data_IF_628958087584
#
_entry.id   IF_628958087584
#
_cell.length_a   1.000
_cell.length_b   1.000
_cell.length_c   1.000
_cell.angle_alpha   90.00
_cell.angle_beta   90.00
_cell.angle_gamma   90.00
#
_symmetry.space_group_name_H-M   'P 1'
#
loop_
_entity.id
_entity.type
_entity.pdbx_description
1 polymer ?
#
# COMPACT_ATOMS: atom_id res chain seq x y z
N UNK A 1 -0.72 9.51 -4.73
CA UNK A 1 -0.86 10.50 -4.53
C UNK A 1 -0.67 10.66 -3.25
N UNK A 2 0.39 11.94 -2.46
CA UNK A 2 0.51 11.99 -1.45
C UNK A 2 -1.02 12.67 -0.77
N UNK A 3 -1.33 13.20 -1.31
CA UNK A 3 -2.80 14.10 -0.96
C UNK A 3 -3.88 12.48 -0.27
N UNK A 4 -3.46 11.58 -1.01
CA UNK A 4 -4.43 10.05 -0.89
C UNK A 4 -3.61 9.32 0.66
N UNK A 5 -2.25 9.16 0.11
CA UNK A 5 -2.05 8.94 1.50
C UNK A 5 -2.52 9.75 2.91
N UNK A 6 -2.43 11.00 2.68
CA UNK A 6 -2.16 11.86 3.57
C UNK A 6 -4.33 11.79 4.35
N UNK A 7 -5.10 11.98 3.52
CA UNK A 7 -6.51 11.19 3.35
C UNK A 7 -6.49 9.83 4.22
N UNK A 8 -5.57 8.87 3.90
CA UNK A 8 -6.12 7.40 4.50
C UNK A 8 -5.62 7.72 6.10
N UNK A 9 -4.64 8.49 6.41
CA UNK A 9 -4.13 8.59 7.90
C UNK A 9 -5.30 9.49 8.59
N UNK A 10 -5.73 10.87 8.32
CA UNK A 10 -6.61 11.25 8.43
C UNK A 10 -8.34 10.69 8.71
N UNK A 11 -8.55 9.72 7.84
CA UNK A 11 -9.11 8.57 8.16
C UNK A 11 -9.51 7.54 9.43
N UNK A 12 -8.30 7.68 9.86
CA UNK A 12 -7.70 7.04 10.79
C UNK A 12 -7.06 5.42 10.26
N UNK A 13 -7.13 5.02 9.62
CA UNK A 13 -6.44 3.73 8.19
C UNK A 13 -5.13 3.50 8.85
N UNK A 14 -4.63 2.67 9.60
CA UNK A 14 -3.47 2.06 9.56
C UNK A 14 -2.68 2.38 8.34
N UNK A 15 -1.44 3.05 7.72
CA UNK A 15 -0.97 2.70 6.89
C UNK A 15 0.91 2.54 6.84
N UNK A 16 1.26 1.88 5.67
CA UNK A 16 2.61 1.44 5.93
C UNK A 16 3.24 1.81 4.71
N UNK A 17 4.50 2.50 4.43
CA UNK A 17 5.35 2.74 3.31
C UNK A 17 6.46 1.48 3.10
N UNK A 18 6.32 1.04 1.87
CA UNK A 18 7.21 0.24 1.21
C UNK A 18 7.82 0.82 -0.05
N UNK A 19 9.38 1.06 0.11
CA UNK A 19 10.29 1.22 -0.83
C UNK A 19 10.43 0.24 -1.71
N UNK A 20 10.27 0.02 -3.23
CA UNK A 20 10.69 -0.80 -4.12
C UNK A 20 12.37 -0.45 -4.31
N UNK A 21 12.88 0.23 -3.91
CA UNK A 21 14.18 0.55 -3.94
C UNK A 21 14.62 -0.49 -2.88
N UNK A 22 14.57 -1.00 -2.24
CA UNK A 22 14.93 -1.86 -1.47
C UNK A 22 15.16 -3.58 -1.89
N UNK A 23 14.22 -3.56 -2.93
CA UNK A 23 13.88 -4.70 -3.68
C UNK A 23 14.78 -5.40 -4.16
N UNK A 24 15.50 -6.56 -4.04
CA UNK A 24 16.73 -6.76 -4.18
C UNK A 24 16.41 -7.42 -5.76
N UNK A 25 17.46 -6.92 -6.56
CA UNK A 25 17.49 -7.81 -8.40
C UNK A 25 16.66 -8.89 -8.60
N UNK A 26 17.60 -9.86 -7.49
CA UNK A 26 17.33 -11.50 -7.88
C UNK A 26 16.02 -11.86 -7.51
N UNK A 27 15.11 -10.73 -6.89
CA UNK A 27 13.30 -11.00 -7.07
C UNK A 27 12.78 -9.77 -8.09
N UNK A 28 13.39 -8.62 -8.30
CA UNK A 28 12.76 -8.35 -9.52
C UNK A 28 12.92 -8.67 -10.57
N UNK A 29 13.91 -9.34 -11.06
CA UNK A 29 14.20 -10.07 -12.50
C UNK A 29 12.81 -11.47 -12.74
N UNK A 30 12.52 -11.67 -11.12
CA UNK A 30 11.70 -13.12 -11.93
C UNK A 30 10.31 -12.37 -11.68
N UNK A 31 9.21 -12.58 -12.42
CA UNK A 31 8.41 -12.79 -12.96
C UNK A 31 7.13 -13.12 -12.33
N UNK A 32 6.40 -11.91 -11.33
CA UNK A 32 5.54 -12.47 -10.05
C UNK A 32 6.17 -12.23 -8.40
N UNK A 33 7.50 -12.72 -8.55
CA UNK A 33 7.99 -12.23 -7.44
C UNK A 33 8.19 -10.78 -6.38
N UNK A 34 7.93 -9.91 -7.17
CA UNK A 34 7.82 -8.67 -6.83
C UNK A 34 6.63 -8.57 -5.69
N UNK A 35 5.45 -9.07 -5.82
CA UNK A 35 4.17 -8.88 -4.82
C UNK A 35 4.17 -9.91 -3.85
N UNK A 36 4.81 -11.04 -3.54
CA UNK A 36 5.26 -11.24 -2.67
C UNK A 36 6.42 -10.90 -1.30
N UNK A 37 7.22 -10.60 -2.24
CA UNK A 37 8.57 -10.45 -1.48
C UNK A 37 7.86 -8.64 -1.05
N UNK A 38 6.85 -7.45 -1.30
CA UNK A 38 6.00 -6.60 -1.33
C UNK A 38 5.24 -6.84 0.42
N UNK A 39 4.30 -7.68 -0.01
CA UNK A 39 4.27 -8.25 1.19
C UNK A 39 4.22 -8.98 2.51
N UNK A 40 5.95 -9.34 2.14
CA UNK A 40 6.38 -9.70 3.16
C UNK A 40 6.89 -8.79 3.96
N UNK A 41 7.25 -7.40 3.25
CA UNK A 41 7.91 -5.92 3.70
C UNK A 41 6.92 -5.09 4.41
N UNK A 42 5.94 -5.23 3.92
CA UNK A 42 4.44 -4.78 4.67
C UNK A 42 4.37 -4.98 5.41
N UNK A 43 4.20 -6.90 5.80
CA UNK A 43 4.08 -7.07 7.59
C UNK A 43 5.00 -7.35 7.96
N UNK A 44 6.18 -7.40 7.72
CA UNK A 44 7.25 -7.15 8.67
C UNK A 44 7.48 -5.54 9.17
N UNK A 45 7.17 -4.72 8.46
CA UNK A 45 7.27 -2.65 8.79
C UNK A 45 5.99 -3.07 9.75
N UNK A 46 5.14 -3.21 9.60
CA UNK A 46 3.46 -3.18 10.24
C UNK A 46 3.55 -3.51 11.34
N UNK A 47 4.13 -5.40 11.85
CA UNK A 47 3.64 -6.26 12.58
C UNK A 47 2.53 -6.97 12.64
N UNK A 48 1.97 -6.76 10.99
CA UNK A 48 0.60 -7.97 10.43
C UNK A 48 0.24 -6.68 9.19
N UNK A 49 -1.17 -6.95 9.04
CA UNK A 49 -1.73 -6.74 7.65
C UNK A 49 -2.16 -5.25 8.20
N UNK A 50 -1.76 -4.22 7.44
CA UNK A 50 -1.88 -2.64 7.16
C UNK A 50 -3.39 -2.34 6.75
N UNK A 51 -4.46 -1.29 7.06
CA UNK A 51 -5.05 -0.79 6.21
C UNK A 51 -4.94 -0.63 5.01
N UNK A 52 -3.78 -0.07 4.73
CA UNK A 52 -3.28 0.70 3.62
C UNK A 52 -1.77 0.80 3.76
N UNK A 53 -1.16 -0.22 2.50
CA UNK A 53 0.04 0.10 2.23
C UNK A 53 0.31 0.85 0.88
N UNK A 54 1.62 1.60 0.52
CA UNK A 54 1.77 2.23 -0.86
C UNK A 54 3.48 2.50 -0.70
N UNK A 55 3.34 2.84 -2.12
CA UNK A 55 5.00 3.18 -2.62
C UNK A 55 4.80 3.77 -3.27
N UNK A 56 6.16 4.93 -3.39
CA UNK A 56 6.43 5.59 -4.20
C UNK A 56 6.86 5.16 -5.71
N UNK A 57 7.16 4.01 -5.94
CA UNK A 57 7.53 3.67 -7.34
C UNK A 57 8.76 2.97 -7.47
N UNK A 58 9.31 2.89 -8.55
CA UNK A 58 10.69 2.77 -9.13
C UNK A 58 10.79 2.82 -10.35
N UNK A 59 11.67 3.00 -11.04
CA UNK A 59 12.58 2.59 -12.60
C UNK A 59 11.37 1.80 -12.84
N UNK A 60 10.27 1.96 -14.38
CA UNK A 60 9.40 0.78 -14.55
C UNK A 60 8.25 -0.16 -13.66
N UNK A 61 8.27 1.11 -12.14
CA UNK A 61 7.05 0.72 -11.39
C UNK A 61 6.02 1.82 -11.00
N UNK A 62 4.75 1.79 -11.55
CA UNK A 62 4.46 3.07 -11.21
C UNK A 62 4.05 3.04 -8.94
N UNK A 63 3.87 4.26 -9.16
CA UNK A 63 3.42 4.23 -7.76
C UNK A 63 2.39 4.24 -7.37
N UNK A 64 1.63 3.63 -6.47
CA UNK A 64 0.84 2.69 -5.82
C UNK A 64 0.16 2.72 -4.19
N UNK A 65 -1.12 3.44 -3.73
CA UNK A 65 -1.36 3.18 -2.55
C UNK A 65 -2.78 1.82 -2.93
N UNK A 66 -2.65 0.71 -2.01
CA UNK A 66 -3.12 -0.54 -2.11
C UNK A 66 -4.25 -0.34 -0.46
N UNK A 67 -5.49 -0.74 -0.52
CA UNK A 67 -6.07 -0.92 0.42
C UNK A 67 -6.14 -2.30 0.97
N UNK A 68 -6.20 -2.69 2.08
CA UNK A 68 -6.60 -4.34 2.77
C UNK A 68 -7.72 -4.36 3.06
N UNK A 69 -8.54 -5.66 3.14
CA UNK A 69 -9.36 -5.68 3.64
C UNK A 69 -9.76 -7.16 3.44
N UNK A 70 -10.37 -8.18 4.82
CA UNK A 70 -10.68 -9.58 4.98
C UNK A 70 -11.95 -9.66 3.61
N UNK A 71 -12.45 -8.53 3.29
CA UNK A 71 -13.29 -8.65 2.12
C UNK A 71 -14.11 -7.95 1.58
N UNK A 72 -14.61 -7.61 -0.23
CA UNK A 72 -14.36 -6.32 -1.10
C UNK A 72 -15.59 -5.24 0.36
N UNK A 73 -16.42 -5.48 0.42
CA UNK A 73 -17.12 -4.94 1.27
C UNK A 73 -16.03 -4.08 2.42
N UNK A 74 -15.32 -4.65 2.88
CA UNK A 74 -14.43 -4.13 3.76
C UNK A 74 -13.52 -3.01 2.90
N UNK A 75 -13.23 -3.59 2.18
CA UNK A 75 -12.24 -2.58 1.39
C UNK A 75 -13.32 -1.26 0.97
N UNK A 76 -14.23 -1.56 0.30
CA UNK A 76 -15.29 -0.07 -0.29
C UNK A 76 -15.30 0.75 1.23
N UNK A 77 -15.53 0.05 2.17
CA UNK A 77 -15.58 0.83 3.63
C UNK A 77 -14.41 1.58 3.90
N UNK A 78 -13.55 1.40 3.74
CA UNK A 78 -12.11 1.99 4.10
C UNK A 78 -11.75 3.11 3.11
N UNK A 79 -12.02 2.75 1.84
CA UNK A 79 -11.68 3.27 0.35
C UNK A 79 -12.78 4.39 0.60
N UNK A 80 -13.88 4.68 1.12
CA UNK A 80 -15.12 5.29 1.10
C UNK A 80 -14.68 6.57 2.00
N UNK A 81 -13.62 5.70 2.85
CA UNK A 81 -13.58 7.11 4.50
C UNK A 81 -12.31 7.61 4.13
N UNK A 82 -11.73 7.17 3.13
CA UNK A 82 -10.48 8.06 2.89
C UNK A 82 -10.77 8.91 1.61
N UNK A 83 -12.01 8.71 0.53
CA UNK A 83 -12.37 9.62 -0.36
C UNK A 83 -12.89 10.92 0.35
N UNK A 84 -13.90 10.63 1.63
CA UNK A 84 -15.06 11.49 2.21
C UNK A 84 -14.05 12.56 2.96
N UNK A 85 -12.71 12.07 3.23
CA UNK A 85 -12.13 12.86 4.08
C UNK A 85 -10.71 13.61 3.05
N UNK A 86 -10.96 13.40 2.30
CA UNK A 86 -9.57 14.51 1.03
C UNK A 86 -10.91 15.09 0.02
N UNK A 87 -12.14 15.39 0.69
CA UNK A 87 -12.87 16.26 0.10
C UNK A 87 -13.33 16.32 -1.30
N UNK A 88 -12.78 15.09 -1.99
CA UNK A 88 -12.78 14.95 -3.16
C UNK A 88 -14.55 14.65 -3.97
#
# INVERSE_FOLDING_TARGET
>A
SPALVDACVRAGLSTVEVSRLEEPERVSSVEGASMPWLASQVIRKHGGAPDVFWSRGSFGKEATVCVLGANPREVLAKTRRAFRTAAY
#
